data_IF_391272242433
#
_entry.id   IF_391272242433
#
_cell.length_a   1.000
_cell.length_b   1.000
_cell.length_c   1.000
_cell.angle_alpha   90.00
_cell.angle_beta   90.00
_cell.angle_gamma   90.00
#
_symmetry.space_group_name_H-M   'P 1'
#
loop_
_entity.id
_entity.type
_entity.pdbx_description
1 polymer ?
#
# COMPACT_ATOMS: atom_id res chain seq x y z
N UNK A 1 8.45 29.67 -1.94
CA UNK A 1 9.20 29.05 -2.96
C UNK A 1 8.24 28.25 -3.83
N UNK A 2 8.18 28.43 -5.25
CA UNK A 2 7.35 27.79 -6.07
C UNK A 2 8.23 27.03 -6.33
N UNK A 3 7.21 25.50 -7.03
CA UNK A 3 7.68 25.30 -8.08
C UNK A 3 8.55 25.65 -9.28
N UNK A 4 7.75 26.39 -10.05
CA UNK A 4 8.42 27.36 -11.50
C UNK A 4 10.20 27.66 -10.49
N UNK A 5 10.13 29.00 -9.78
CA UNK A 5 10.95 29.38 -9.22
C UNK A 5 12.32 27.94 -8.70
N UNK A 6 11.70 27.37 -8.36
CA UNK A 6 12.92 26.22 -7.79
C UNK A 6 13.62 25.49 -8.71
N UNK A 7 12.70 24.98 -9.66
CA UNK A 7 12.88 25.03 -11.49
C UNK A 7 14.37 25.85 -12.46
N UNK A 8 13.70 27.14 -11.93
CA UNK A 8 14.70 28.22 -12.44
C UNK A 8 16.38 28.17 -11.88
N UNK A 9 15.83 27.99 -10.66
CA UNK A 9 17.66 28.06 -9.82
C UNK A 9 18.46 26.80 -9.60
N UNK A 10 17.39 25.23 -10.25
CA UNK A 10 18.18 24.21 -10.28
C UNK A 10 18.99 23.62 -11.72
N UNK A 11 19.84 22.91 -12.02
CA UNK A 11 20.08 22.54 -13.27
C UNK A 11 19.38 21.69 -13.47
N UNK A 12 19.55 21.62 -15.32
CA UNK A 12 19.05 20.32 -15.58
C UNK A 12 19.82 19.12 -15.96
N UNK A 13 19.63 17.91 -15.70
CA UNK A 13 20.30 16.77 -15.19
C UNK A 13 20.12 16.43 -16.87
N UNK A 14 21.51 16.15 -17.19
CA UNK A 14 21.59 15.46 -18.64
C UNK A 14 20.91 14.58 -18.55
N UNK A 15 20.45 13.76 -19.88
CA UNK A 15 19.74 12.81 -20.11
C UNK A 15 20.71 11.49 -20.47
N UNK A 16 20.39 10.66 -19.37
CA UNK A 16 21.82 9.37 -19.88
C UNK A 16 22.62 9.22 -18.77
N UNK A 17 22.90 10.68 -17.79
CA UNK A 17 23.37 10.28 -16.55
C UNK A 17 23.14 9.66 -15.62
N UNK A 18 23.83 8.73 -14.70
CA UNK A 18 23.61 7.74 -13.62
C UNK A 18 23.05 8.86 -12.80
N UNK A 19 22.01 8.11 -11.97
CA UNK A 19 21.06 9.01 -11.00
C UNK A 19 22.07 8.91 -9.79
N UNK A 20 21.58 10.21 -9.01
CA UNK A 20 22.54 10.44 -7.57
C UNK A 20 22.14 8.68 -7.29
N UNK A 21 22.59 8.74 -5.93
CA UNK A 21 22.29 7.85 -4.66
C UNK A 21 22.13 9.20 -3.53
N UNK A 22 20.93 8.85 -2.74
CA UNK A 22 20.53 9.08 -1.96
C UNK A 22 21.68 9.36 -0.74
N UNK A 23 22.68 8.94 -0.77
CA UNK A 23 23.70 8.88 0.34
C UNK A 23 25.24 9.82 -0.81
N UNK A 24 25.14 10.19 -2.08
CA UNK A 24 25.63 10.94 -2.47
C UNK A 24 25.02 12.21 -2.06
N UNK A 25 23.89 12.83 -2.13
CA UNK A 25 23.38 13.98 -2.29
C UNK A 25 23.21 14.44 -1.13
N UNK A 26 23.21 13.46 -0.04
CA UNK A 26 23.46 14.01 1.48
C UNK A 26 24.90 14.56 1.63
N UNK A 27 25.93 13.80 1.38
CA UNK A 27 27.37 13.82 1.22
C UNK A 27 28.00 15.15 0.23
N UNK A 28 27.41 15.34 -0.77
CA UNK A 28 28.18 15.75 -1.63
C UNK A 28 27.36 16.64 -2.17
N UNK A 29 26.15 16.97 -2.13
CA UNK A 29 24.86 17.70 -3.03
C UNK A 29 25.01 19.18 -2.35
N UNK A 30 24.89 19.95 -2.98
CA UNK A 30 24.33 21.33 -2.29
C UNK A 30 22.83 21.71 -2.59
N UNK A 31 22.65 21.54 -1.46
CA UNK A 31 20.98 21.55 -0.88
C UNK A 31 20.52 23.36 -1.63
N UNK A 32 19.11 23.30 -1.93
CA UNK A 32 18.37 23.95 -2.37
C UNK A 32 17.55 24.31 -1.78
N UNK A 33 16.72 23.32 -0.92
CA UNK A 33 15.41 24.07 -0.24
C UNK A 33 15.19 22.30 0.50
N UNK A 34 14.53 22.36 1.58
CA UNK A 34 13.98 21.10 2.23
C UNK A 34 13.11 21.72 2.79
N UNK A 35 11.78 20.56 3.36
CA UNK A 35 10.65 20.68 3.52
C UNK A 35 10.44 19.41 4.55
N UNK A 36 10.39 19.59 6.29
CA UNK A 36 9.88 18.73 6.46
C UNK A 36 8.05 18.44 6.44
N UNK A 37 7.37 17.16 6.28
CA UNK A 37 6.15 16.90 6.61
C UNK A 37 6.21 16.20 8.04
N UNK A 38 4.76 15.24 7.90
CA UNK A 38 4.61 14.45 9.21
C UNK A 38 5.45 13.14 9.10
N UNK A 39 5.12 12.20 10.15
CA UNK A 39 5.57 11.25 10.62
C UNK A 39 6.89 10.95 9.89
N UNK A 40 7.96 11.30 9.77
CA UNK A 40 9.41 11.68 9.76
C UNK A 40 9.56 11.41 8.04
N UNK A 41 8.86 12.39 7.30
CA UNK A 41 8.52 12.14 6.12
C UNK A 41 9.18 13.54 5.72
N UNK A 42 10.19 13.92 4.70
CA UNK A 42 10.63 15.13 4.34
C UNK A 42 11.50 14.72 2.94
N UNK A 43 11.34 16.01 2.36
CA UNK A 43 11.60 16.26 0.92
C UNK A 43 12.85 17.40 0.57
N UNK A 44 13.61 17.37 0.02
CA UNK A 44 15.03 18.14 -0.17
C UNK A 44 14.99 18.06 -2.02
N UNK A 45 15.29 19.34 -2.10
CA UNK A 45 16.13 19.67 -3.74
C UNK A 45 17.49 19.69 -3.56
N UNK A 46 18.21 19.84 -4.55
CA UNK A 46 19.76 19.83 -4.59
C UNK A 46 20.00 20.43 -6.14
N UNK A 47 20.84 21.61 -5.97
CA UNK A 47 20.95 22.56 -6.84
C UNK A 47 21.50 21.93 -8.68
N UNK A 48 21.91 19.66 -7.82
CA UNK A 48 22.15 19.47 -9.22
C UNK A 48 20.87 18.95 -10.18
N UNK A 49 19.97 19.52 -9.88
CA UNK A 49 18.23 19.03 -10.82
C UNK A 49 17.84 17.82 -9.84
N UNK A 50 17.79 17.65 -8.74
CA UNK A 50 17.60 16.02 -8.42
C UNK A 50 16.91 16.57 -6.75
N UNK A 51 15.99 15.74 -6.50
CA UNK A 51 14.68 15.45 -5.30
C UNK A 51 15.34 14.40 -4.58
N UNK A 52 15.31 14.74 -3.07
CA UNK A 52 15.52 13.03 -2.39
C UNK A 52 14.06 13.40 -1.04
N UNK A 53 13.37 12.11 -1.68
CA UNK A 53 12.23 12.27 -0.83
C UNK A 53 12.67 11.01 0.02
N UNK A 54 12.13 10.72 1.22
CA UNK A 54 12.33 10.13 2.51
C UNK A 54 11.42 10.16 3.37
N UNK A 55 10.51 8.93 3.64
CA UNK A 55 9.72 8.32 4.39
C UNK A 55 9.89 7.21 5.18
N UNK A 56 9.58 6.69 6.43
CA UNK A 56 9.91 5.69 6.79
C UNK A 56 10.65 4.83 6.64
N UNK A 57 12.21 5.54 7.12
CA UNK A 57 13.17 4.81 6.81
C UNK A 57 13.85 4.40 5.37
N UNK A 58 13.10 4.65 4.35
CA UNK A 58 13.33 4.78 3.18
C UNK A 58 13.39 5.81 1.76
N UNK A 59 14.01 5.85 1.09
CA UNK A 59 14.71 6.79 0.40
C UNK A 59 14.71 6.78 -1.20
N UNK A 60 13.77 7.96 -1.51
CA UNK A 60 14.03 7.88 -3.45
C UNK A 60 14.65 9.07 -4.07
N UNK A 61 15.29 8.97 -4.96
CA UNK A 61 15.48 10.57 -6.14
C UNK A 61 15.39 10.49 -7.50
N UNK A 62 14.74 11.72 -7.32
CA UNK A 62 14.15 12.06 -9.10
C UNK A 62 14.82 13.30 -9.27
N UNK A 63 14.56 13.38 -10.94
CA UNK A 63 15.38 14.80 -11.14
C UNK A 63 13.60 15.40 -11.02
N UNK A 64 13.90 16.72 -10.90
CA UNK A 64 12.79 18.10 -10.21
C UNK A 64 12.12 18.11 -11.94
N UNK A 65 13.09 18.18 -12.72
CA UNK A 65 12.55 19.02 -13.96
C UNK A 65 11.74 17.81 -15.05
N UNK A 66 11.81 16.82 -14.08
CA UNK A 66 10.70 15.46 -14.97
C UNK A 66 9.75 15.87 -14.42
N UNK A 67 9.42 16.20 -13.50
CA UNK A 67 7.67 16.51 -12.76
C UNK A 67 7.45 17.27 -13.36
N UNK A 68 6.18 16.85 -14.52
CA UNK A 68 5.46 17.69 -15.17
C UNK A 68 3.94 16.88 -14.48
N UNK A 69 2.99 16.86 -15.42
CA UNK A 69 1.73 16.25 -15.32
C UNK A 69 1.55 15.36 -14.12
N UNK A 70 0.59 15.58 -13.58
CA UNK A 70 -0.27 14.35 -12.40
C UNK A 70 -1.28 13.58 -13.00
N UNK A 71 -1.29 12.66 -12.94
CA UNK A 71 -2.72 11.76 -12.38
C UNK A 71 -3.05 11.61 -11.07
N UNK A 72 -4.06 12.55 -10.44
CA UNK A 72 -4.44 11.72 -9.16
C UNK A 72 -5.57 10.92 -9.29
N UNK A 73 -5.45 9.65 -8.39
CA UNK A 73 -6.27 8.36 -8.28
C UNK A 73 -6.26 7.88 -7.28
N UNK A 74 -7.79 8.23 -6.67
CA UNK A 74 -8.04 7.40 -5.26
C UNK A 74 -9.32 6.90 -5.31
N UNK A 75 -9.63 5.93 -4.86
CA UNK A 75 -10.83 5.41 -4.65
C UNK A 75 -11.95 5.81 -5.62
N UNK A 76 -11.35 4.88 -7.15
CA UNK A 76 -11.94 4.84 -8.20
C UNK A 76 -12.01 6.30 -9.12
N UNK A 77 -12.00 7.84 -8.18
CA UNK A 77 -11.64 8.45 -8.82
C UNK A 77 -10.27 9.26 -9.34
N UNK A 78 -10.61 9.44 -10.31
CA UNK A 78 -9.85 9.96 -11.25
C UNK A 78 -9.50 11.71 -11.58
N UNK A 79 -8.49 12.60 -11.57
CA UNK A 79 -8.04 13.69 -11.60
C UNK A 79 -6.97 13.95 -12.53
N UNK A 80 -6.94 14.81 -13.48
CA UNK A 80 -5.56 15.01 -14.42
C UNK A 80 -5.46 16.32 -13.50
N UNK A 81 -4.44 16.58 -13.37
CA UNK A 81 -3.82 18.29 -13.29
C UNK A 81 -2.43 18.19 -14.08
N UNK A 82 -2.27 19.45 -14.76
CA UNK A 82 -1.26 19.45 -15.73
C UNK A 82 -0.33 20.09 -15.31
N UNK A 83 0.87 20.40 -15.61
CA UNK A 83 1.81 20.82 -15.08
C UNK A 83 1.92 21.78 -14.78
N UNK A 84 1.15 23.12 -15.33
CA UNK A 84 1.03 24.53 -15.23
C UNK A 84 0.49 24.38 -14.13
N UNK A 85 -0.40 23.53 -12.92
CA UNK A 85 -1.40 24.12 -11.90
C UNK A 85 -0.15 23.94 -10.83
N UNK A 86 0.50 23.00 -10.73
CA UNK A 86 1.66 23.37 -10.10
C UNK A 86 3.05 23.88 -9.95
N UNK A 87 2.55 25.29 -11.18
CA UNK A 87 4.18 25.73 -11.05
C UNK A 87 4.22 26.81 -10.16
N UNK A 88 3.41 27.45 -9.46
CA UNK A 88 3.34 28.80 -8.67
C UNK A 88 2.58 27.82 -7.40
N UNK A 89 2.61 26.52 -7.24
CA UNK A 89 2.18 25.96 -5.96
C UNK A 89 3.38 25.71 -5.41
N UNK A 90 3.73 25.75 -3.82
CA UNK A 90 4.60 25.50 -3.00
C UNK A 90 5.72 23.86 -3.32
N UNK A 91 6.84 24.69 -4.61
CA UNK A 91 7.38 23.49 -5.01
C UNK A 91 7.30 21.38 -4.30
N UNK A 92 7.32 21.46 -3.24
CA UNK A 92 6.96 20.00 -2.58
C UNK A 92 5.95 19.30 -2.38
N UNK A 93 4.96 20.22 -3.30
CA UNK A 93 3.38 19.47 -3.18
C UNK A 93 3.71 18.88 -4.84
N UNK A 94 3.88 19.15 -5.82
CA UNK A 94 4.23 18.17 -6.85
C UNK A 94 5.35 16.70 -6.79
N UNK A 95 6.32 17.27 -5.79
CA UNK A 95 7.72 16.37 -6.04
C UNK A 95 7.10 15.17 -5.00
N UNK A 96 6.65 15.55 -3.69
CA UNK A 96 5.95 14.71 -2.36
C UNK A 96 5.46 13.62 -3.31
N UNK A 97 4.22 14.44 -4.02
CA UNK A 97 3.68 13.57 -4.97
C UNK A 97 4.16 12.43 -5.84
N UNK A 98 5.35 12.93 -6.60
CA UNK A 98 6.52 11.89 -7.37
C UNK A 98 7.19 11.25 -6.26
N UNK A 99 7.28 11.78 -5.36
CA UNK A 99 8.39 10.81 -4.29
C UNK A 99 7.59 9.77 -3.48
N UNK A 100 6.38 9.89 -3.07
CA UNK A 100 5.39 8.96 -2.68
C UNK A 100 5.07 7.61 -3.88
N UNK A 101 4.57 8.09 -4.83
CA UNK A 101 4.37 7.06 -5.87
C UNK A 101 5.41 6.43 -6.78
N UNK A 102 6.50 7.06 -6.30
CA UNK A 102 8.30 6.25 -6.81
C UNK A 102 8.19 5.22 -5.86
N UNK A 103 8.30 5.58 -4.17
CA UNK A 103 8.45 5.24 -3.09
C UNK A 103 7.42 3.52 -3.23
N UNK A 104 6.26 3.89 -3.31
CA UNK A 104 5.27 2.68 -3.59
C UNK A 104 5.52 1.81 -4.71
N UNK A 105 6.13 2.27 -5.74
CA UNK A 105 6.42 1.36 -7.10
C UNK A 105 7.88 0.72 -6.59
N UNK A 106 8.86 1.30 -6.01
CA UNK A 106 9.90 0.68 -5.57
C UNK A 106 9.77 -0.29 -4.75
N UNK A 107 8.86 -0.08 -3.22
CA UNK A 107 8.11 -1.64 -2.36
C UNK A 107 7.12 -2.13 -3.28
N UNK A 108 6.91 -2.03 -3.92
CA UNK A 108 6.21 -3.32 -4.91
C UNK A 108 6.68 -4.38 -5.68
N UNK A 109 7.84 -3.21 -6.41
CA UNK A 109 8.74 -4.45 -7.20
C UNK A 109 9.85 -5.39 -6.20
N UNK A 110 10.11 -4.56 -5.20
CA UNK A 110 10.57 -5.55 -3.89
C UNK A 110 10.23 -6.28 -3.36
N UNK A 111 8.90 -6.56 -3.28
CA UNK A 111 7.90 -6.86 -2.76
C UNK A 111 7.53 -8.61 -3.95
N UNK A 112 7.57 -7.81 -4.96
CA UNK A 112 7.12 -8.96 -6.29
C UNK A 112 8.81 -10.10 -6.67
N UNK A 113 9.59 -9.15 -6.44
CA UNK A 113 11.12 -10.19 -6.12
C UNK A 113 11.21 -10.55 -5.36
N UNK A 114 10.50 -10.30 -4.23
CA UNK A 114 10.61 -11.28 -3.06
C UNK A 114 9.72 -12.34 -3.07
N UNK A 115 8.91 -12.34 -4.08
CA UNK A 115 8.06 -13.33 -4.23
C UNK A 115 8.48 -14.41 -5.31
N UNK A 116 8.75 -15.16 -4.26
CA UNK A 116 9.17 -16.58 -5.30
C UNK A 116 7.83 -17.20 -5.98
N UNK A 117 7.89 -16.94 -7.65
CA UNK A 117 6.64 -17.80 -8.19
C UNK A 117 6.57 -19.21 -7.75
N UNK A 118 5.34 -19.50 -7.00
CA UNK A 118 5.05 -20.97 -7.28
C UNK A 118 4.57 -21.36 -8.35
N UNK A 119 5.52 -21.89 -9.28
CA UNK A 119 5.10 -22.52 -10.36
C UNK A 119 5.72 -23.69 -10.95
N UNK A 120 6.65 -23.91 -9.88
CA UNK A 120 7.46 -25.52 -9.87
C UNK A 120 7.63 -26.37 -8.53
N UNK A 121 7.22 -27.33 -8.79
CA UNK A 121 6.89 -28.05 -7.40
C UNK A 121 8.01 -28.34 -7.04
N UNK A 122 7.68 -28.15 -5.40
CA UNK A 122 8.35 -28.79 -4.07
C UNK A 122 7.70 -29.21 -3.12
N UNK A 123 7.23 -29.86 -2.79
CA UNK A 123 6.49 -30.27 -1.01
C UNK A 123 7.84 -30.22 -0.55
N UNK A 124 7.25 -29.51 0.63
CA UNK A 124 8.57 -30.12 1.42
C UNK A 124 8.85 -28.30 2.12
N UNK A 125 8.15 -27.28 2.21
CA UNK A 125 8.61 -26.10 3.63
C UNK A 125 7.46 -25.66 4.43
N UNK A 126 7.10 -26.80 5.54
CA UNK A 126 7.00 -26.34 6.73
C UNK A 126 7.95 -25.18 7.65
N UNK A 127 7.40 -24.51 8.21
CA UNK A 127 8.29 -23.52 8.93
C UNK A 127 9.15 -22.46 7.64
N UNK A 128 8.41 -21.55 7.82
CA UNK A 128 8.97 -19.98 8.10
C UNK A 128 7.59 -18.92 8.43
N UNK A 129 6.70 -19.22 9.33
CA UNK A 129 6.27 -18.11 9.80
C UNK A 129 7.01 -17.43 11.04
N UNK A 130 6.72 -15.95 10.36
CA UNK A 130 6.68 -14.90 10.75
C UNK A 130 7.19 -13.65 9.88
N UNK A 131 6.60 -12.65 9.72
CA UNK A 131 5.85 -11.90 10.44
C UNK A 131 4.69 -11.04 9.50
N UNK A 132 3.65 -10.84 10.73
CA UNK A 132 2.44 -9.97 10.48
C UNK A 132 2.74 -8.06 10.21
N UNK A 133 2.78 -7.91 8.71
CA UNK A 133 2.36 -6.74 7.84
C UNK A 133 0.89 -6.96 8.07
N UNK A 134 0.25 -5.66 9.07
CA UNK A 134 -0.98 -5.86 8.79
C UNK A 134 -1.34 -4.50 7.91
N UNK A 135 -2.19 -4.98 6.87
CA UNK A 135 -2.27 -3.49 6.16
C UNK A 135 -3.84 -2.94 6.31
N UNK A 136 -3.78 -1.51 5.67
CA UNK A 136 -4.63 -0.56 5.58
C UNK A 136 -6.22 -1.30 4.94
N UNK A 137 -5.79 -1.99 3.75
CA UNK A 137 -6.48 -3.25 3.20
C UNK A 137 -6.85 -4.30 4.12
N UNK A 138 -6.25 -4.86 4.68
CA UNK A 138 -6.79 -5.45 5.46
C UNK A 138 -7.67 -5.23 6.98
N UNK A 139 -7.35 -3.61 7.47
CA UNK A 139 -8.17 -2.97 8.75
C UNK A 139 -9.81 -3.00 7.81
N UNK A 140 -9.41 -2.42 6.65
CA UNK A 140 -10.85 -2.21 5.98
C UNK A 140 -11.82 -3.55 5.59
N UNK A 141 -11.04 -4.53 4.99
CA UNK A 141 -11.59 -5.90 5.23
C UNK A 141 -12.14 -6.22 6.24
N UNK A 142 -11.35 -6.15 7.68
CA UNK A 142 -11.61 -6.66 8.84
C UNK A 142 -12.90 -5.61 9.12
N UNK A 143 -13.08 -4.44 8.97
CA UNK A 143 -14.26 -3.68 9.45
C UNK A 143 -15.90 -3.88 8.53
N UNK A 144 -15.43 -3.87 7.56
CA UNK A 144 -16.30 -4.76 6.91
C UNK A 144 -17.19 -5.70 6.70
N UNK A 145 -16.20 -6.59 7.37
CA UNK A 145 -16.76 -7.93 7.78
C UNK A 145 -17.20 -7.92 9.27
N UNK A 146 -16.91 -7.24 9.96
CA UNK A 146 -17.65 -7.06 11.23
C UNK A 146 -19.48 -7.19 11.31
N UNK A 147 -19.35 -6.06 10.21
CA UNK A 147 -21.21 -6.35 9.52
C UNK A 147 -21.14 -8.00 9.24
N UNK A 148 -20.67 -8.60 8.06
CA UNK A 148 -20.72 -9.59 7.38
C UNK A 148 -21.04 -10.71 8.89
N UNK A 149 -20.21 -10.78 9.92
CA UNK A 149 -20.44 -11.29 11.37
C UNK A 149 -21.78 -11.36 12.21
N UNK A 150 -22.64 -9.98 11.61
CA UNK A 150 -23.74 -10.12 12.50
C UNK A 150 -24.54 -10.54 12.28
N UNK A 151 -24.48 -11.29 10.86
CA UNK A 151 -25.81 -12.93 9.99
C UNK A 151 -25.61 -13.83 10.88
N UNK A 152 -24.39 -13.97 11.66
CA UNK A 152 -24.30 -15.57 11.99
C UNK A 152 -25.04 -15.46 13.44
N UNK A 153 -24.80 -16.59 14.00
CA UNK A 153 -25.51 -16.99 15.36
C UNK A 153 -23.71 -16.76 16.47
N UNK A 154 -23.90 -16.49 17.83
CA UNK A 154 -22.66 -16.02 18.40
C UNK A 154 -21.80 -17.33 18.64
N UNK A 155 -21.92 -18.67 18.55
CA UNK A 155 -21.14 -19.80 18.37
C UNK A 155 -20.71 -19.50 16.97
N UNK A 156 -21.08 -19.36 15.73
CA UNK A 156 -20.62 -18.96 14.27
C UNK A 156 -19.75 -18.14 14.25
N UNK A 157 -19.97 -16.93 15.00
CA UNK A 157 -19.00 -15.77 15.13
C UNK A 157 -17.86 -15.73 15.84
N UNK A 158 -18.27 -16.73 16.97
CA UNK A 158 -16.86 -16.95 17.75
C UNK A 158 -15.74 -17.80 17.43
N UNK A 159 -16.10 -18.77 16.47
CA UNK A 159 -15.69 -20.23 15.49
C UNK A 159 -14.65 -19.11 14.70
N UNK A 160 -15.59 -18.38 13.58
CA UNK A 160 -15.24 -17.42 12.44
C UNK A 160 -14.21 -16.41 13.34
N UNK A 161 -14.06 -15.93 14.66
CA UNK A 161 -13.30 -14.87 14.94
C UNK A 161 -12.12 -15.34 15.39
N UNK A 162 -12.03 -16.89 16.34
CA UNK A 162 -10.65 -17.43 16.48
C UNK A 162 -10.14 -17.87 15.55
N UNK A 163 -10.74 -18.79 14.00
CA UNK A 163 -10.13 -19.45 13.19
C UNK A 163 -9.52 -18.22 12.52
N UNK A 164 -10.52 -17.20 11.82
CA UNK A 164 -9.93 -16.59 10.84
C UNK A 164 -9.11 -15.04 11.16
N UNK A 165 -9.59 -14.50 12.34
CA UNK A 165 -8.84 -12.99 12.87
C UNK A 165 -7.74 -13.49 13.69
N UNK A 166 -7.93 -14.25 14.84
CA UNK A 166 -7.28 -14.93 15.57
C UNK A 166 -6.09 -16.20 14.78
N UNK A 167 -5.95 -16.28 13.89
CA UNK A 167 -4.97 -17.60 12.67
C UNK A 167 -5.32 -19.04 13.76
N UNK A 168 -5.92 -18.80 14.58
CA UNK A 168 -5.85 -20.55 15.43
C UNK A 168 -6.20 -21.66 14.61
N UNK A 169 -5.60 -22.29 14.63
CA UNK A 169 -5.95 -23.91 14.25
C UNK A 169 -7.33 -24.81 14.70
N UNK A 170 -7.76 -25.15 14.02
CA UNK A 170 -9.37 -25.87 14.16
C UNK A 170 -9.11 -26.40 16.01
N UNK A 171 -7.94 -27.14 15.63
CA UNK A 171 -7.53 -27.57 17.30
C UNK A 171 -7.61 -26.72 18.40
N UNK A 172 -7.08 -25.56 18.24
CA UNK A 172 -6.72 -24.82 19.39
C UNK A 172 -8.44 -23.94 19.16
N UNK A 173 -8.83 -23.77 18.35
CA UNK A 173 -10.32 -23.14 18.61
C UNK A 173 -11.06 -24.23 19.13
N UNK A 174 -11.33 -25.30 18.75
CA UNK A 174 -11.75 -26.35 19.53
C UNK A 174 -11.36 -26.41 21.44
N UNK A 175 -10.37 -26.57 21.45
CA UNK A 175 -10.03 -26.72 22.76
C UNK A 175 -10.85 -25.13 23.94
N UNK A 176 -10.26 -24.06 22.90
CA UNK A 176 -10.95 -22.70 23.62
C UNK A 176 -12.73 -22.17 23.42
N UNK A 177 -13.53 -23.50 22.69
CA UNK A 177 -14.72 -23.55 22.64
C UNK A 177 -15.45 -24.64 23.33
N UNK A 178 -14.36 -25.86 23.66
CA UNK A 178 -15.29 -26.64 24.57
C UNK A 178 -15.91 -27.38 23.55
N UNK A 179 -15.61 -27.83 22.49
CA UNK A 179 -16.04 -28.19 21.47
C UNK A 179 -14.98 -29.51 21.03
N UNK A 180 -15.58 -30.46 19.67
CA UNK A 180 -14.33 -31.21 19.46
C UNK A 180 -14.29 -30.27 17.78
N UNK A 181 -12.62 -30.41 17.15
CA UNK A 181 -12.16 -30.16 16.08
C UNK A 181 -13.35 -30.35 14.44
N UNK A 182 -13.82 -31.47 14.65
CA UNK A 182 -14.88 -31.67 13.54
C UNK A 182 -16.42 -30.62 13.64
N UNK A 183 -16.47 -30.55 14.82
CA UNK A 183 -17.66 -29.68 15.64
C UNK A 183 -17.17 -27.92 14.81
N UNK A 184 -16.27 -27.50 15.32
CA UNK A 184 -15.76 -26.62 14.85
C UNK A 184 -15.85 -26.15 13.30
N UNK A 185 -15.17 -27.51 12.28
CA UNK A 185 -15.69 -27.68 11.00
C UNK A 185 -17.08 -27.28 10.69
N UNK A 186 -17.93 -28.42 11.29
CA UNK A 186 -18.95 -28.07 11.16
C UNK A 186 -20.34 -26.46 10.96
N UNK A 187 -19.12 -26.35 12.28
CA UNK A 187 -20.29 -24.47 12.53
C UNK A 187 -19.16 -23.50 11.76
N UNK A 188 -18.38 -23.63 11.07
CA UNK A 188 -17.66 -22.87 9.80
C UNK A 188 -18.21 -23.33 8.94
N UNK A 189 -19.05 -24.22 8.22
CA UNK A 189 -19.54 -24.92 7.01
C UNK A 189 -20.94 -23.91 7.13
N UNK A 190 -21.26 -24.01 8.74
CA UNK A 190 -23.07 -23.44 8.20
C UNK A 190 -22.81 -22.14 8.77
N UNK A 191 -21.74 -20.99 9.21
CA UNK A 191 -21.55 -20.02 9.31
C UNK A 191 -21.23 -19.20 7.64
N UNK A 192 -20.59 -20.47 6.81
CA UNK A 192 -20.39 -20.41 5.64
C UNK A 192 -21.77 -20.27 4.64
N UNK A 193 -22.41 -21.31 4.74
CA UNK A 193 -23.42 -21.44 4.02
C UNK A 193 -25.12 -20.01 4.50
N UNK A 194 -24.45 -20.10 5.83
CA UNK A 194 -25.18 -18.66 5.60
C UNK A 194 -24.97 -16.78 5.41
N UNK A 195 -23.81 -17.50 5.01
CA UNK A 195 -23.19 -15.75 4.80
C UNK A 195 -23.96 -16.18 3.12
N UNK A 196 -23.50 -16.81 2.55
CA UNK A 196 -23.93 -17.37 1.20
C UNK A 196 -25.15 -16.95 0.41
N UNK A 197 -26.28 -17.23 1.55
CA UNK A 197 -27.62 -17.60 1.94
C UNK A 197 -28.37 -15.42 1.88
N UNK A 198 -27.57 -15.11 2.47
CA UNK A 198 -27.66 -13.65 3.19
C UNK A 198 -27.19 -12.53 1.98
N UNK A 199 -26.17 -13.36 1.15
CA UNK A 199 -25.02 -12.12 0.38
C UNK A 199 -25.11 -13.63 -1.04
N UNK A 200 -25.89 -13.94 -1.77
CA UNK A 200 -26.38 -14.47 -2.86
C UNK A 200 -25.04 -14.47 -3.94
N UNK A 201 -24.94 -12.64 -4.21
CA UNK A 201 -24.89 -11.92 -5.14
C UNK A 201 -23.50 -11.41 -5.37
N UNK A 202 -22.17 -11.66 -4.75
CA UNK A 202 -21.09 -10.78 -4.94
C UNK A 202 -20.33 -10.68 -6.38
N UNK A 203 -21.26 -12.10 -7.60
CA UNK A 203 -20.73 -12.03 -8.62
C UNK A 203 -21.89 -10.77 -9.53
N UNK A 204 -22.76 -10.44 -9.61
CA UNK A 204 -23.61 -9.52 -10.28
C UNK A 204 -23.31 -8.03 -9.77
N UNK A 205 -22.91 -7.94 -8.76
CA UNK A 205 -22.29 -6.08 -8.42
C UNK A 205 -21.73 -6.23 -9.12
N UNK A 206 -20.39 -6.76 -9.60
CA UNK A 206 -19.70 -6.01 -10.66
C UNK A 206 -20.51 -6.12 -12.35
N UNK A 207 -21.35 -6.72 -12.52
CA UNK A 207 -22.04 -6.41 -13.85
C UNK A 207 -23.37 -5.09 -13.78
N UNK A 208 -23.59 -4.41 -12.39
CA UNK A 208 -24.63 -3.26 -12.59
C UNK A 208 -23.72 -2.19 -12.39
N UNK A 209 -22.13 -1.89 -11.88
CA UNK A 209 -21.11 -0.64 -11.82
C UNK A 209 -20.90 -0.49 -13.49
N UNK A 210 -21.09 -1.31 -14.04
CA UNK A 210 -20.92 -1.00 -15.80
C UNK A 210 -21.80 -0.71 -16.54
N UNK A 211 -22.78 0.09 -16.39
CA UNK A 211 -23.96 0.54 -16.75
C UNK A 211 -24.42 1.59 -16.36
N UNK A 212 -23.91 2.33 -15.51
CA UNK A 212 -24.51 3.91 -15.04
C UNK A 212 -23.18 4.64 -14.39
#
# INVERSE_FOLDING_TARGET
MTLQELKEITEIPEHGRKMPTARNLRNTGRLVAEKELKNDTWIAAYQNGYALYHAGGHSTVFPVHTCGDYLYASSGISSYLPEHFFAKEPWHIRLVLEGEDRMERNQRAKEQERTVSYSAISEEWEAMEDVCAKTVEDLLERENMEELLKCLTERQRMAARLCFFQQKTRREAAKELGITSPAVSAILSQAARRLRKQYPDRKQAVKAVAAV
#
